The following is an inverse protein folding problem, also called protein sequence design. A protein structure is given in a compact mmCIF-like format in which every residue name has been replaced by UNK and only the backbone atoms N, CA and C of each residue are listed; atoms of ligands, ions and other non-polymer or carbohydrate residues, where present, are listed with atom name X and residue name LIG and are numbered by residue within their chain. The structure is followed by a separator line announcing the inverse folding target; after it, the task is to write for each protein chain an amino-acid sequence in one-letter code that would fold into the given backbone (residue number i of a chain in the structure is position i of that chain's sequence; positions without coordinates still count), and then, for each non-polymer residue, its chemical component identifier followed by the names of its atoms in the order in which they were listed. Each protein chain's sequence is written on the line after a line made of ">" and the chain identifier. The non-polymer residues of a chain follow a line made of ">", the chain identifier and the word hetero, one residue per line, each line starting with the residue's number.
data_IF_818818108390
#
_entry.id   IF_818818108390
#
_cell.length_a   1.000
_cell.length_b   1.000
_cell.length_c   1.000
_cell.angle_alpha   90.00
_cell.angle_beta   90.00
_cell.angle_gamma   90.00
#
_symmetry.space_group_name_H-M   'P 1'
#
loop_
_entity.id
_entity.type
_entity.pdbx_description
1 polymer ?
#
# COMPACT_ATOMS: atom_id res chain seq x y z
N UNK A 1 18.96 2.68 11.04
CA UNK A 1 17.86 2.65 11.66
C UNK A 1 16.53 3.28 11.15
N UNK A 2 15.34 1.91 10.81
CA UNK A 2 14.21 2.31 10.24
C UNK A 2 13.26 3.80 12.19
N UNK A 3 12.72 4.45 11.15
CA UNK A 3 11.81 5.05 12.05
C UNK A 3 10.61 4.93 11.54
N UNK A 4 9.54 4.41 12.76
CA UNK A 4 8.27 3.96 12.81
C UNK A 4 7.60 5.48 12.97
N UNK A 5 6.21 5.77 12.07
CA UNK A 5 5.60 6.79 12.02
C UNK A 5 4.62 6.70 13.34
N UNK A 6 4.12 7.07 14.02
CA UNK A 6 3.01 6.99 14.63
C UNK A 6 1.87 7.38 13.95
N UNK A 7 1.87 8.42 12.84
CA UNK A 7 0.55 8.88 11.85
C UNK A 7 1.37 9.64 10.82
N UNK A 8 0.59 8.99 9.88
CA UNK A 8 0.92 9.57 8.34
C UNK A 8 0.57 11.04 8.50
N UNK A 9 1.13 11.75 7.88
CA UNK A 9 0.86 13.30 7.56
C UNK A 9 0.24 13.21 5.88
N UNK A 10 -0.08 14.41 5.76
CA UNK A 10 -0.10 14.37 4.30
C UNK A 10 1.34 14.71 3.07
N UNK A 11 2.17 15.34 3.66
CA UNK A 11 3.35 15.00 2.72
C UNK A 11 4.23 14.16 2.67
N UNK A 12 3.83 12.89 4.16
CA UNK A 12 4.43 11.95 3.70
C UNK A 12 3.27 10.83 2.47
N UNK A 13 1.71 10.82 2.83
CA UNK A 13 1.12 10.57 1.97
C UNK A 13 1.10 10.73 0.64
N UNK A 14 1.36 11.98 0.58
CA UNK A 14 1.67 12.18 -1.16
C UNK A 14 3.25 11.97 -1.65
N UNK A 15 4.12 11.79 -0.69
CA UNK A 15 5.45 10.62 -1.49
C UNK A 15 5.27 9.67 -1.55
N UNK A 16 4.24 8.84 -0.47
CA UNK A 16 4.56 7.36 -0.81
C UNK A 16 3.94 7.37 -2.06
N UNK A 17 2.48 7.95 -2.61
CA UNK A 17 1.93 7.82 -3.56
C UNK A 17 2.44 8.45 -5.03
N UNK A 18 3.33 9.26 -5.00
CA UNK A 18 4.23 9.54 -5.74
C UNK A 18 4.99 8.32 -6.43
N UNK A 19 5.46 7.74 -5.70
CA UNK A 19 6.68 6.35 -5.40
C UNK A 19 5.50 5.04 -6.30
N UNK A 20 4.35 5.02 -5.43
CA UNK A 20 3.64 4.06 -6.27
C UNK A 20 3.10 4.33 -7.83
N UNK A 21 2.39 5.19 -7.76
CA UNK A 21 1.44 6.05 -9.03
C UNK A 21 2.63 6.47 -9.98
N UNK A 22 3.54 5.93 -10.21
CA UNK A 22 4.63 6.34 -11.66
C UNK A 22 4.36 5.77 -12.72
N UNK A 23 3.69 4.36 -12.69
CA UNK A 23 3.00 3.88 -13.93
C UNK A 23 1.90 2.66 -13.38
N UNK A 24 0.91 2.03 -14.71
CA UNK A 24 -0.09 1.23 -13.99
C UNK A 24 0.82 0.23 -13.42
N UNK A 25 1.55 -0.84 -14.04
CA UNK A 25 2.22 -1.40 -13.42
C UNK A 25 2.70 -1.39 -11.91
N UNK A 26 2.98 -0.17 -10.97
CA UNK A 26 2.92 -0.20 -9.99
C UNK A 26 1.77 0.16 -9.06
N UNK A 27 0.61 0.82 -9.79
CA UNK A 27 -0.60 0.97 -9.07
C UNK A 27 -1.23 -0.93 -9.24
N UNK A 28 -1.17 -1.58 -10.27
CA UNK A 28 -1.47 -2.27 -9.98
C UNK A 28 -1.03 -3.55 -8.79
N UNK A 29 0.12 -4.11 -9.33
CA UNK A 29 0.76 -4.50 -7.80
C UNK A 29 0.61 -3.95 -6.91
N UNK A 30 0.60 -2.44 -6.27
CA UNK A 30 -0.09 -2.17 -5.16
C UNK A 30 -1.38 -2.34 -4.82
N UNK A 31 -2.56 -2.58 -5.59
CA UNK A 31 -3.94 -3.25 -5.49
C UNK A 31 -3.96 -4.79 -5.22
N UNK A 32 -2.67 -5.51 -6.17
CA UNK A 32 -2.95 -6.98 -6.05
C UNK A 32 -2.40 -7.32 -4.27
N UNK A 33 -1.70 -6.64 -3.60
CA UNK A 33 -1.11 -6.81 -1.98
C UNK A 33 -2.24 -7.38 -1.68
N UNK A 34 -3.13 -6.69 -1.64
CA UNK A 34 -4.77 -7.00 -0.85
C UNK A 34 -5.29 -8.27 -1.16
N UNK A 35 -5.33 -8.66 -2.42
CA UNK A 35 -5.54 -10.39 -2.89
C UNK A 35 -4.47 -11.05 -2.42
N UNK A 36 -3.43 -11.21 -2.87
CA UNK A 36 -2.03 -12.01 -2.40
C UNK A 36 -1.62 -12.02 -1.09
N UNK A 37 -1.80 -11.05 -0.41
CA UNK A 37 -1.38 -10.69 1.26
C UNK A 37 0.58 -10.96 1.06
N UNK A 38 0.41 -10.13 -0.26
CA UNK A 38 2.73 -10.60 -0.42
C UNK A 38 2.71 -8.98 -0.45
N UNK A 39 3.83 -8.93 -0.15
CA UNK A 39 4.31 -7.74 -0.25
C UNK A 39 5.21 -7.71 -1.35
N UNK A 40 5.84 -5.99 -1.80
CA UNK A 40 6.52 -5.93 -2.88
C UNK A 40 7.59 -4.68 -2.84
N UNK A 41 8.67 -5.01 -3.03
CA UNK A 41 9.59 -4.06 -3.50
C UNK A 41 9.39 -3.30 -4.67
N UNK A 42 9.16 -2.16 -5.34
CA UNK A 42 9.00 -0.86 -5.66
C UNK A 42 10.56 -0.63 -6.55
N UNK A 43 11.47 -0.01 -5.54
CA UNK A 43 12.56 0.71 -5.60
C UNK A 43 12.70 0.37 -4.55
N UNK A 44 14.51 1.17 -4.24
CA UNK A 44 15.26 1.05 -3.18
C UNK A 44 14.55 1.96 -1.92
N UNK A 45 13.68 2.81 -2.35
CA UNK A 45 12.87 4.31 -1.21
C UNK A 45 11.40 4.02 -1.38
N UNK A 46 11.10 2.63 -1.83
CA UNK A 46 9.21 2.23 -1.97
C UNK A 46 9.48 0.75 -2.05
N UNK A 47 8.86 0.56 -0.80
CA UNK A 47 8.42 -0.79 -0.49
C UNK A 47 7.09 -0.93 0.06
N UNK A 48 6.70 -2.00 0.09
CA UNK A 48 5.16 -2.45 1.17
C UNK A 48 5.19 -3.91 1.40
N UNK A 49 5.35 -4.08 2.70
CA UNK A 49 5.35 -5.49 3.58
C UNK A 49 4.48 -5.80 3.61
N UNK A 50 4.26 -7.87 4.11
CA UNK A 50 3.10 -8.12 4.80
C UNK A 50 3.08 -8.81 5.32
N UNK A 51 2.25 -9.06 6.89
CA UNK A 51 2.89 -9.94 8.01
C UNK A 51 3.35 -11.29 7.20
N UNK A 52 3.39 -12.15 6.35
CA UNK A 52 4.23 -12.82 5.48
C UNK A 52 5.38 -12.68 5.04
N UNK A 53 5.81 -11.59 5.08
CA UNK A 53 7.43 -10.99 4.55
C UNK A 53 8.40 -10.73 6.11
N UNK A 54 7.47 -11.20 7.42
CA UNK A 54 8.63 -11.41 8.39
C UNK A 54 8.35 -12.36 9.10
N UNK A 55 10.05 -12.91 9.56
CA UNK A 55 9.62 -14.04 10.31
C UNK A 55 9.13 -13.73 11.29
N UNK A 56 8.69 -15.25 11.67
CA UNK A 56 7.72 -15.14 13.18
C UNK A 56 8.08 -14.69 14.56
N UNK A 57 9.39 -14.47 14.16
CA UNK A 57 10.30 -13.74 15.63
C UNK A 57 10.60 -12.05 15.81
N UNK A 58 9.99 -11.77 14.43
CA UNK A 58 10.62 -10.55 14.23
C UNK A 58 10.32 -9.43 14.86
N UNK A 59 10.36 -8.60 16.04
CA UNK A 59 9.89 -7.36 16.47
C UNK A 59 8.93 -6.73 15.74
N UNK A 60 9.54 -6.43 14.73
CA UNK A 60 9.04 -5.22 13.73
C UNK A 60 7.35 -5.53 12.98
N UNK A 61 7.07 -7.23 12.76
CA UNK A 61 6.28 -7.81 12.38
C UNK A 61 5.12 -6.78 12.88
N UNK A 62 4.21 -6.61 11.14
CA UNK A 62 3.15 -6.17 11.43
C UNK A 62 1.74 -7.42 12.08
N UNK A 63 0.80 -6.66 12.75
CA UNK A 63 -0.51 -7.39 12.72
C UNK A 63 -0.75 -8.31 11.38
N UNK A 64 -1.71 -9.43 11.29
CA UNK A 64 -2.34 -10.34 10.00
C UNK A 64 -2.85 -9.09 9.34
N UNK A 65 -3.63 -8.47 9.70
CA UNK A 65 -4.62 -7.06 9.20
C UNK A 65 -3.76 -5.74 8.47
N UNK A 66 -2.45 -5.93 8.70
CA UNK A 66 -1.71 -4.69 8.64
C UNK A 66 -0.48 -4.39 7.37
N UNK A 67 -0.43 -3.69 6.56
CA UNK A 67 1.00 -3.56 6.05
C UNK A 67 1.55 -2.51 6.75
N UNK A 68 2.76 -2.75 6.35
CA UNK A 68 3.91 -1.57 6.44
C UNK A 68 4.38 -1.10 5.60
N UNK A 69 4.32 0.13 5.32
CA UNK A 69 4.55 1.43 3.98
C UNK A 69 6.39 1.95 4.51
N UNK A 70 7.14 1.54 3.65
CA UNK A 70 8.34 1.73 3.65
C UNK A 70 8.72 2.89 2.86
N UNK A 71 9.45 4.34 3.34
CA UNK A 71 9.77 5.14 2.15
C UNK A 71 11.31 5.59 3.10
N UNK A 72 12.09 5.54 1.91
CA UNK A 72 13.88 5.99 2.02
C UNK A 72 13.49 7.23 1.43
N UNK A 73 14.38 8.29 2.30
CA UNK A 73 14.97 9.47 1.51
C UNK A 73 16.35 9.68 1.94
N UNK A 74 17.11 9.86 0.46
CA UNK A 74 18.91 10.18 0.77
C UNK A 74 19.16 11.02 1.96
N UNK A 75 19.98 10.65 3.08
CA UNK A 75 20.57 11.06 4.10
C UNK A 75 19.92 11.42 5.41
N UNK A 76 18.79 9.90 5.28
CA UNK A 76 17.36 10.33 6.27
C UNK A 76 17.22 8.64 6.64
N UNK A 77 16.87 8.59 7.84
CA UNK A 77 16.34 7.18 8.45
C UNK A 77 14.77 6.59 7.05
N UNK A 78 15.12 5.61 7.10
CA UNK A 78 13.95 4.93 6.26
C UNK A 78 12.68 4.67 7.48
N UNK A 79 11.77 5.48 6.41
CA UNK A 79 10.78 5.65 7.78
C UNK A 79 9.68 4.30 7.01
N UNK A 80 8.69 3.93 8.07
CA UNK A 80 8.11 2.98 7.80
C UNK A 80 6.46 3.30 8.73
N UNK A 81 5.15 3.36 8.31
CA UNK A 81 4.06 3.60 8.61
C UNK A 81 3.17 2.31 8.55
N UNK A 82 2.50 1.82 9.61
CA UNK A 82 1.44 0.44 9.75
C UNK A 82 0.52 1.04 9.53
N UNK A 83 -0.15 0.25 8.41
CA UNK A 83 -1.72 0.89 8.68
C UNK A 83 -2.73 -0.20 8.50
N UNK A 84 -3.45 -0.73 8.82
CA UNK A 84 -4.55 -1.49 8.62
C UNK A 84 -5.13 -1.86 6.56
N UNK A 85 -5.57 -2.91 6.52
CA UNK A 85 -5.68 -2.90 4.63
C UNK A 85 -6.59 -2.06 4.16
N UNK A 86 -7.62 -1.95 5.40
CA UNK A 86 -8.46 -0.83 5.03
C UNK A 86 -8.05 0.86 4.67
N UNK A 87 -7.05 1.02 5.71
CA UNK A 87 -6.22 2.17 5.27
C UNK A 87 -5.44 2.37 4.07
N UNK A 88 -4.83 1.42 4.34
CA UNK A 88 -4.25 1.11 2.91
C UNK A 88 -5.05 1.22 1.31
N UNK A 89 -6.44 0.48 1.59
CA UNK A 89 -7.21 1.00 0.27
C UNK A 89 -7.46 2.10 0.25
N UNK A 90 -7.82 2.95 1.66
CA UNK A 90 -7.99 4.08 0.94
C UNK A 90 -6.74 5.11 0.66
N UNK A 91 -5.80 4.83 0.66
CA UNK A 91 -4.59 5.59 0.51
C UNK A 91 -4.60 5.40 -0.82
N UNK A 92 -4.72 3.95 -1.11
CA UNK A 92 -4.62 3.53 -2.81
C UNK A 92 -5.79 4.74 -3.66
N UNK A 93 -7.07 4.83 -2.86
CA UNK A 93 -7.94 5.27 -3.60
C UNK A 93 -7.73 7.26 -3.87
N UNK A 94 -7.34 7.66 -2.94
CA UNK A 94 -6.59 8.98 -3.09
C UNK A 94 -5.83 9.27 -3.90
N UNK A 95 -5.03 8.57 -4.13
CA UNK A 95 -4.04 8.37 -4.93
C UNK A 95 -4.36 7.97 -6.29
N UNK A 96 -5.01 7.24 -6.77
CA UNK A 96 -6.37 7.13 -8.07
C UNK A 96 -6.99 9.00 -8.57
N UNK A 97 -7.86 8.78 -7.42
CA UNK A 97 -8.28 10.27 -7.46
C UNK A 97 -7.45 11.51 -8.64
N UNK A 98 -6.32 11.29 -8.10
CA UNK A 98 -5.44 12.68 -9.04
C UNK A 98 -4.51 11.95 -9.91
N UNK A 99 -4.46 10.67 -9.79
CA UNK A 99 -3.87 9.89 -10.97
C UNK A 99 -4.65 9.42 -12.18
N UNK A 100 -6.10 9.31 -11.82
CA UNK A 100 -6.61 8.58 -13.20
C UNK A 100 -6.90 8.93 -14.53
N UNK A 101 -6.68 10.38 -14.77
CA UNK A 101 -6.87 11.32 -15.54
C UNK A 101 -5.61 11.33 -16.71
N UNK A 102 -4.23 10.30 -16.00
CA UNK A 102 -3.47 10.57 -16.46
C UNK A 102 -3.86 9.18 -17.70
N UNK A 103 -4.51 8.07 -17.30
CA UNK A 103 -4.02 7.30 -18.08
C UNK A 103 -5.22 6.88 -19.18
N UNK A 104 -4.74 5.75 -19.97
CA UNK A 104 -6.02 5.70 -20.88
C UNK A 104 -7.12 4.43 -20.63
N UNK A 105 -8.38 5.15 -21.45
CA UNK A 105 -9.86 4.08 -21.25
C UNK A 105 -9.41 2.95 -20.57
N UNK A 106 -8.72 2.55 -21.24
CA UNK A 106 -8.04 0.61 -21.49
C UNK A 106 -7.30 0.62 -19.85
N UNK A 107 -6.28 1.25 -19.23
CA UNK A 107 -5.63 1.21 -18.42
C UNK A 107 -6.69 1.52 -16.90
N UNK A 108 -7.43 2.46 -17.49
CA UNK A 108 -8.41 3.07 -16.08
C UNK A 108 -9.41 2.24 -15.54
N UNK A 109 -9.68 1.43 -16.92
CA UNK A 109 -10.68 0.03 -16.71
C UNK A 109 -9.89 -1.22 -15.96
N UNK A 110 -8.85 -1.51 -16.68
CA UNK A 110 -8.02 -2.35 -15.87
C UNK A 110 -7.84 -2.10 -14.21
N UNK A 111 -7.62 -1.00 -13.80
CA UNK A 111 -7.43 -0.54 -12.43
C UNK A 111 -8.62 -0.25 -11.54
N UNK A 112 -9.44 -0.04 -12.23
CA UNK A 112 -11.01 -0.05 -11.39
C UNK A 112 -11.58 -1.49 -11.09
N UNK A 113 -10.87 -2.38 -12.29
CA UNK A 113 -11.76 -3.99 -12.21
C UNK A 113 -10.57 -4.44 -11.36
N UNK A 114 -9.64 -3.77 -10.66
CA UNK A 114 -8.30 -4.37 -9.45
C UNK A 114 -9.14 -3.93 -8.07
N UNK A 115 -9.39 -2.84 -8.38
CA UNK A 115 -9.66 -1.83 -7.19
C UNK A 115 -11.29 -2.65 -6.68
N UNK A 116 -12.23 -2.78 -7.61
CA UNK A 116 -13.21 -3.54 -7.30
C UNK A 116 -12.79 -4.89 -6.36
N UNK A 117 -11.68 -5.90 -7.18
CA UNK A 117 -11.66 -6.87 -6.70
C UNK A 117 -11.26 -6.93 -5.28
N UNK A 118 -10.32 -5.88 -4.95
CA UNK A 118 -9.59 -5.63 -3.52
C UNK A 118 -10.76 -5.26 -2.56
N UNK A 119 -11.44 -4.08 -3.06
CA UNK A 119 -12.68 -3.95 -2.28
C UNK A 119 -13.67 -5.14 -1.79
N UNK A 120 -14.16 -5.60 -2.45
CA UNK A 120 -14.97 -7.34 -2.05
C UNK A 120 -14.10 -8.29 -1.31
N UNK A 121 -12.80 -8.36 -1.22
CA UNK A 121 -11.85 -9.25 -0.83
C UNK A 121 -12.28 -8.91 0.60
N UNK A 122 -12.06 -7.15 0.69
CA UNK A 122 -11.66 -6.95 2.51
C UNK A 122 -12.95 -6.91 2.81
N UNK A 123 -14.39 -6.60 2.02
CA UNK A 123 -15.64 -6.89 2.78
C UNK A 123 -15.91 -8.01 3.21
N UNK A 124 -15.40 -8.94 1.88
CA UNK A 124 -15.74 -10.42 2.41
C UNK A 124 -14.94 -11.18 3.81
N UNK A 125 -13.55 -10.74 3.82
CA UNK A 125 -12.93 -10.60 4.90
C UNK A 125 -12.86 -9.82 6.13
N UNK A 126 -12.88 -8.53 5.60
CA UNK A 126 -12.63 -7.46 6.40
C UNK A 126 -13.87 -7.32 7.41
N UNK A 127 -14.97 -8.00 6.29
CA UNK A 127 -16.44 -7.79 7.46
C UNK A 127 -15.99 -9.05 9.35
N UNK A 128 -15.46 -10.01 8.55
CA UNK A 128 -14.79 -10.48 9.65
C UNK A 128 -14.14 -9.95 10.67
N UNK A 129 -13.26 -9.28 10.31
CA UNK A 129 -12.01 -8.04 11.54
C UNK A 129 -12.90 -6.85 11.85
N UNK A 130 -14.31 -6.45 11.11
CA UNK A 130 -15.02 -5.47 11.22
C UNK A 130 -16.05 -5.49 12.49
N UNK A 131 -16.23 -7.06 12.26
CA UNK A 131 -17.82 -7.17 13.25
C UNK A 131 -16.84 -7.80 14.81
#
# INVERSE_FOLDING_TARGET
>A
VVQRLKKINNDWKHHFIRGVFINQSRILKSITIILTRKGVVFDEVCMIATYGNFDSDDPERCAIDEVVLSMGFHGFPEEVAYVTYGEYLNLIECGLEEAMDRYEEAAKEEILQALAKARNELRSNGSVGQL
#
